data_IF_699644256126
#
_entry.id   IF_699644256126
#
_cell.length_a   1.000
_cell.length_b   1.000
_cell.length_c   1.000
_cell.angle_alpha   90.00
_cell.angle_beta   90.00
_cell.angle_gamma   90.00
#
_symmetry.space_group_name_H-M   'P 1'
#
loop_
_entity.id
_entity.type
_entity.pdbx_description
1 polymer ?
#
# COMPACT_ATOMS: atom_id res chain seq x y z
N UNK A 1 -51.12 -27.37 -31.99
CA UNK A 1 -50.34 -26.25 -31.92
C UNK A 1 -49.32 -26.16 -30.79
N UNK A 2 -48.82 -26.55 -30.58
CA UNK A 2 -47.52 -26.89 -29.37
C UNK A 2 -47.01 -25.33 -29.43
N UNK A 3 -47.11 -25.11 -27.61
CA UNK A 3 -46.55 -23.90 -27.31
C UNK A 3 -45.30 -24.16 -27.32
N UNK A 4 -44.18 -23.14 -27.54
CA UNK A 4 -43.09 -23.72 -27.19
C UNK A 4 -42.65 -22.09 -26.08
N UNK A 5 -42.56 -22.95 -24.98
CA UNK A 5 -41.87 -22.09 -23.82
C UNK A 5 -40.51 -21.77 -23.72
N UNK A 6 -39.87 -20.87 -24.06
CA UNK A 6 -38.13 -20.21 -24.41
C UNK A 6 -38.32 -19.97 -22.71
N UNK A 7 -37.59 -20.61 -22.13
CA UNK A 7 -36.96 -20.77 -20.88
C UNK A 7 -35.73 -19.69 -21.11
N UNK A 8 -35.43 -18.56 -20.83
CA UNK A 8 -34.44 -17.79 -20.96
C UNK A 8 -33.15 -18.07 -19.71
N UNK A 9 -32.21 -18.86 -20.18
CA UNK A 9 -31.27 -19.23 -18.92
C UNK A 9 -30.63 -17.48 -18.55
N UNK A 10 -30.77 -16.79 -17.90
CA UNK A 10 -30.16 -15.42 -17.41
C UNK A 10 -29.23 -16.02 -16.44
N UNK A 11 -27.55 -16.16 -17.63
CA UNK A 11 -26.33 -16.06 -17.18
C UNK A 11 -26.19 -14.72 -16.18
N UNK A 12 -26.35 -14.86 -14.97
CA UNK A 12 -25.70 -13.74 -14.29
C UNK A 12 -24.28 -13.72 -13.86
N UNK A 13 -23.97 -12.72 -14.85
CA UNK A 13 -22.27 -12.71 -14.69
C UNK A 13 -21.93 -12.04 -13.37
N UNK A 14 -21.67 -12.86 -12.29
CA UNK A 14 -20.72 -12.71 -11.03
C UNK A 14 -19.37 -12.15 -11.74
N UNK A 15 -19.46 -10.50 -11.76
CA UNK A 15 -18.23 -10.04 -12.10
C UNK A 15 -17.80 -10.07 -10.24
N UNK A 16 -16.59 -11.01 -10.23
CA UNK A 16 -15.89 -10.96 -8.73
C UNK A 16 -15.02 -9.67 -9.17
N UNK A 17 -15.35 -8.61 -8.30
CA UNK A 17 -14.88 -7.41 -7.57
C UNK A 17 -13.29 -8.19 -7.74
N UNK A 18 -12.39 -7.97 -8.22
CA UNK A 18 -11.00 -7.78 -7.77
C UNK A 18 -10.22 -7.27 -6.55
N UNK A 19 -10.40 -7.80 -5.28
CA UNK A 19 -10.01 -7.41 -4.40
C UNK A 19 -8.58 -6.73 -4.59
N UNK A 20 -8.31 -5.56 -3.85
CA UNK A 20 -7.22 -4.45 -3.92
C UNK A 20 -5.96 -5.55 -2.57
N UNK A 21 -5.17 -5.65 -3.69
CA UNK A 21 -4.25 -6.16 -2.20
C UNK A 21 -3.17 -5.32 -1.77
N UNK A 22 -3.17 -4.98 -0.80
CA UNK A 22 -1.93 -4.02 -0.24
C UNK A 22 -1.06 -4.62 0.70
N UNK A 23 0.53 -4.36 0.26
CA UNK A 23 1.52 -4.53 1.41
C UNK A 23 1.57 -3.47 2.51
N UNK A 24 1.03 -3.70 3.77
CA UNK A 24 0.55 -2.53 4.43
C UNK A 24 2.71 -3.02 5.09
N UNK A 25 2.54 -1.31 5.65
CA UNK A 25 4.20 -1.40 5.84
C UNK A 25 3.62 -0.21 7.18
N UNK A 26 3.04 -0.56 8.85
CA UNK A 26 2.42 0.57 9.35
C UNK A 26 3.54 0.40 10.59
N UNK A 27 4.00 1.63 10.92
CA UNK A 27 4.40 1.79 12.01
C UNK A 27 3.52 2.16 13.34
N UNK A 28 3.99 2.08 14.35
CA UNK A 28 3.22 2.34 15.80
C UNK A 28 2.82 3.54 15.90
N UNK A 29 4.01 4.53 15.51
CA UNK A 29 3.74 5.65 15.52
C UNK A 29 4.17 6.55 14.13
N UNK A 30 3.64 7.97 13.43
CA UNK A 30 4.08 8.07 12.38
C UNK A 30 4.61 9.91 12.87
N UNK A 31 4.55 10.01 14.22
CA UNK A 31 5.64 11.25 14.71
C UNK A 31 6.18 10.54 15.57
N UNK A 32 7.13 11.09 16.33
CA UNK A 32 7.80 10.34 17.65
C UNK A 32 8.86 12.11 18.00
N UNK A 33 8.00 12.69 18.97
CA UNK A 33 8.13 13.55 19.50
C UNK A 33 9.29 14.10 20.40
N UNK A 34 9.96 12.83 21.15
CA UNK A 34 10.91 13.02 21.88
C UNK A 34 11.94 11.87 21.33
N UNK A 35 11.97 11.04 19.98
CA UNK A 35 12.71 10.23 19.21
C UNK A 35 11.75 8.88 19.95
N UNK A 36 12.85 7.82 20.18
CA UNK A 36 12.55 6.94 20.59
C UNK A 36 12.26 5.25 19.53
N UNK A 37 11.84 4.05 20.22
CA UNK A 37 11.55 3.03 19.75
C UNK A 37 9.79 2.96 18.56
N UNK A 38 10.33 2.88 17.81
CA UNK A 38 9.08 2.42 16.59
C UNK A 38 9.09 0.99 16.19
N UNK A 39 8.18 0.34 16.01
CA UNK A 39 8.01 -0.88 15.69
C UNK A 39 7.20 -1.13 14.16
N UNK A 40 7.36 -2.33 13.59
CA UNK A 40 6.85 -1.97 11.87
C UNK A 40 6.30 -3.00 11.95
N UNK A 41 5.10 -3.17 11.32
CA UNK A 41 4.60 -4.26 10.74
C UNK A 41 4.39 -4.39 9.81
N UNK A 42 4.74 -5.37 8.63
CA UNK A 42 4.54 -6.02 7.70
C UNK A 42 3.71 -6.52 7.23
N UNK A 43 2.49 -6.45 6.44
CA UNK A 43 1.51 -7.49 6.42
C UNK A 43 1.05 -7.20 5.19
N UNK A 44 0.30 -8.71 4.08
CA UNK A 44 0.32 -8.18 3.17
C UNK A 44 -1.42 -8.67 3.25
N UNK A 45 -2.48 -7.99 2.68
CA UNK A 45 -3.62 -7.95 3.38
C UNK A 45 -4.73 -7.26 2.08
N UNK A 46 -6.02 -7.26 2.79
CA UNK A 46 -7.16 -6.27 2.45
C UNK A 46 -7.62 -5.29 3.53
N UNK A 47 -6.96 -4.40 3.95
CA UNK A 47 -6.88 -3.45 4.56
C UNK A 47 -8.47 -3.08 5.52
N UNK A 48 -9.15 -2.63 4.74
CA UNK A 48 -10.97 -2.51 5.14
C UNK A 48 -11.80 -3.43 5.26
N UNK A 49 -10.93 -4.95 4.78
CA UNK A 49 -11.92 -6.17 5.35
C UNK A 49 -11.37 -7.01 5.93
N UNK A 50 -9.95 -6.44 6.58
CA UNK A 50 -9.27 -7.08 7.56
C UNK A 50 -8.70 -8.47 7.32
N UNK A 51 -8.25 -8.74 5.85
CA UNK A 51 -7.55 -9.80 5.51
C UNK A 51 -9.40 -10.67 4.08
N UNK A 52 -8.66 -11.53 3.76
CA UNK A 52 -7.89 -12.58 4.29
C UNK A 52 -6.42 -12.19 4.12
N UNK A 53 -5.85 -12.28 5.26
CA UNK A 53 -4.16 -12.45 5.32
C UNK A 53 -3.49 -13.31 4.04
N UNK A 54 -2.51 -12.63 2.62
CA UNK A 54 -1.69 -13.21 2.56
C UNK A 54 -0.29 -13.72 2.52
N UNK A 55 0.19 -14.74 2.11
CA UNK A 55 1.58 -15.02 2.41
C UNK A 55 2.84 -14.24 2.43
N UNK A 56 3.03 -14.16 3.16
CA UNK A 56 4.52 -12.53 2.41
C UNK A 56 5.98 -13.38 2.74
N UNK A 57 6.46 -13.73 1.83
CA UNK A 57 7.45 -14.13 2.06
C UNK A 57 9.16 -13.11 2.36
N UNK A 58 9.99 -13.51 2.89
CA UNK A 58 10.79 -12.71 3.51
C UNK A 58 10.98 -11.41 2.36
N UNK A 59 11.22 -10.04 2.66
CA UNK A 59 11.23 -9.09 1.50
C UNK A 59 12.52 -9.22 0.85
N UNK A 60 12.55 -8.76 -0.33
CA UNK A 60 14.28 -8.29 -1.19
C UNK A 60 14.58 -7.69 -0.59
N UNK A 61 13.94 -6.72 -0.19
CA UNK A 61 14.71 -5.48 0.57
C UNK A 61 13.94 -4.73 1.80
N UNK A 62 14.47 -4.37 2.75
CA UNK A 62 13.49 -3.82 4.38
C UNK A 62 14.44 -3.11 4.61
N UNK A 63 14.08 -1.50 4.44
CA UNK A 63 15.26 -0.89 4.92
C UNK A 63 14.59 0.81 5.49
N UNK A 64 15.39 1.82 5.67
CA UNK A 64 14.90 3.08 6.30
C UNK A 64 15.81 4.06 5.45
N UNK A 65 15.07 4.99 4.50
CA UNK A 65 16.35 6.36 4.51
C UNK A 65 16.21 7.52 5.45
N UNK A 66 17.41 8.46 5.74
CA UNK A 66 17.08 9.12 6.20
C UNK A 66 18.62 10.15 6.01
N UNK A 67 17.84 11.27 5.41
CA UNK A 67 18.65 11.53 4.33
C UNK A 67 18.97 11.41 3.12
N UNK A 68 20.60 11.60 2.78
CA UNK A 68 20.90 11.16 1.65
C UNK A 68 21.59 8.94 2.09
N UNK A 69 21.24 8.80 3.20
CA UNK A 69 21.56 7.29 3.17
C UNK A 69 20.42 6.53 3.58
N UNK A 70 20.59 5.03 3.19
CA UNK A 70 19.79 3.86 3.51
C UNK A 70 20.32 2.74 3.97
N UNK A 71 19.80 2.84 5.04
CA UNK A 71 20.07 1.92 6.12
C UNK A 71 19.74 0.33 5.75
N UNK A 72 20.03 -0.61 5.50
CA UNK A 72 19.30 -2.12 5.71
C UNK A 72 19.12 -2.51 7.17
N UNK A 73 17.86 -2.97 7.05
CA UNK A 73 17.34 -2.83 8.03
C UNK A 73 16.65 -4.87 8.10
N UNK A 74 16.77 -5.20 7.07
CA UNK A 74 16.35 -7.24 6.45
C UNK A 74 16.59 -7.72 7.69
N UNK A 75 17.78 -7.29 8.43
CA UNK A 75 17.98 -8.69 9.43
C UNK A 75 17.61 -8.27 10.85
N UNK A 76 16.79 -7.14 10.75
CA UNK A 76 15.21 -7.13 11.83
C UNK A 76 14.57 -7.16 11.94
N UNK A 77 13.83 -7.89 10.33
CA UNK A 77 12.84 -8.64 10.29
C UNK A 77 13.02 -9.76 11.34
N UNK A 78 11.63 -9.65 11.72
CA UNK A 78 11.44 -10.76 12.77
C UNK A 78 9.83 -11.57 12.08
N UNK A 79 9.85 -12.90 12.29
CA UNK A 79 8.70 -13.44 11.45
C UNK A 79 7.52 -13.64 12.25
N UNK A 80 6.04 -13.21 11.83
CA UNK A 80 4.96 -13.60 12.23
C UNK A 80 4.10 -14.48 12.02
N UNK A 81 3.17 -14.32 12.52
CA UNK A 81 1.98 -15.60 11.84
C UNK A 81 0.77 -14.59 11.54
N UNK A 82 -0.06 -13.77 11.59
CA UNK A 82 -1.54 -13.13 11.26
C UNK A 82 -2.12 -14.50 10.08
N UNK A 83 -3.46 -14.52 11.01
CA UNK A 83 -4.23 -15.52 10.00
C UNK A 83 -3.42 -16.94 9.60
N UNK A 84 -2.83 -17.15 9.92
CA UNK A 84 -1.73 -18.33 9.69
C UNK A 84 -0.56 -18.09 8.51
N UNK A 85 -0.42 -17.27 8.25
CA UNK A 85 0.00 -16.62 7.00
C UNK A 85 1.52 -16.14 7.47
N UNK A 86 2.17 -15.69 6.79
CA UNK A 86 4.10 -15.54 7.14
C UNK A 86 3.54 -13.65 7.18
N UNK A 87 4.19 -13.25 8.20
CA UNK A 87 4.19 -11.75 7.93
C UNK A 87 4.85 -11.19 8.72
N UNK A 88 5.53 -9.78 8.85
CA UNK A 88 7.27 -9.62 9.16
C UNK A 88 6.75 -8.52 10.76
N UNK A 89 7.82 -8.27 11.73
CA UNK A 89 7.55 -7.03 12.45
C UNK A 89 9.20 -6.72 12.33
N UNK A 90 9.47 -5.44 12.47
CA UNK A 90 10.77 -4.97 12.48
C UNK A 90 10.48 -3.91 13.88
N UNK A 91 11.69 -3.38 14.63
CA UNK A 91 11.94 -2.41 15.27
C UNK A 91 13.02 -1.81 14.81
N UNK A 92 13.05 -0.48 15.18
CA UNK A 92 13.83 0.83 14.93
C UNK A 92 13.99 1.79 16.23
N UNK A 93 15.58 2.75 16.20
CA UNK A 93 15.62 3.43 17.49
C UNK A 93 15.19 4.79 16.75
N UNK A 94 14.35 5.63 16.54
CA UNK A 94 14.57 7.26 16.26
C UNK A 94 15.47 7.71 16.78
N UNK A 95 16.57 8.57 16.71
CA UNK A 95 17.59 9.29 17.86
C UNK A 95 18.15 10.37 17.35
N UNK A 96 17.56 11.00 15.93
CA UNK A 96 17.95 12.01 15.23
C UNK A 96 16.41 12.46 14.64
N UNK A 97 16.38 14.04 15.06
CA UNK A 97 15.44 14.91 14.09
C UNK A 97 15.59 14.56 13.03
N UNK A 98 14.18 14.21 12.04
CA UNK A 98 14.19 14.14 10.51
C UNK A 98 13.21 13.25 9.97
N UNK A 99 12.87 13.13 8.91
CA UNK A 99 12.51 12.24 8.23
C UNK A 99 13.18 10.31 7.61
N UNK A 100 11.95 9.90 8.58
CA UNK A 100 12.80 8.17 8.39
C UNK A 100 12.06 7.52 7.96
N UNK A 101 12.59 7.43 6.70
CA UNK A 101 11.29 6.96 5.37
C UNK A 101 11.46 5.35 5.02
N UNK A 102 10.46 4.55 5.73
CA UNK A 102 10.82 3.05 6.03
C UNK A 102 10.51 2.71 4.44
N UNK A 103 10.99 1.33 4.27
CA UNK A 103 10.80 1.34 2.94
C UNK A 103 10.31 -0.91 2.53
N UNK A 104 9.62 -1.08 1.84
CA UNK A 104 9.94 -2.36 1.76
C UNK A 104 9.79 -2.95 -0.03
N UNK A 105 10.77 -3.83 -0.14
CA UNK A 105 10.68 -4.34 -1.90
C UNK A 105 10.79 -5.93 -1.55
N UNK A 106 9.11 -6.38 -1.35
CA UNK A 106 8.57 -7.77 -1.26
C UNK A 106 8.98 -8.92 -2.53
N UNK A 107 9.06 -9.79 -2.01
CA UNK A 107 9.26 -11.02 -3.28
C UNK A 107 7.69 -10.92 -4.11
N UNK A 108 7.84 -11.45 -5.44
CA UNK A 108 6.95 -11.85 -6.50
C UNK A 108 5.90 -12.47 -5.48
N UNK A 109 4.29 -12.22 -5.33
CA UNK A 109 3.74 -13.04 -4.41
C UNK A 109 2.65 -13.64 -6.30
N UNK A 110 2.25 -14.32 -5.76
CA UNK A 110 1.79 -15.23 -7.17
C UNK A 110 0.18 -15.22 -6.68
N UNK A 111 -0.61 -14.23 -7.57
CA UNK A 111 -2.35 -14.36 -6.88
C UNK A 111 -3.35 -15.04 -7.86
N UNK A 112 -3.77 -16.17 -7.90
CA UNK A 112 -4.05 -18.09 -8.42
C UNK A 112 -5.56 -16.82 -9.00
N UNK A 113 -6.22 -16.29 -8.29
CA UNK A 113 -7.57 -16.25 -8.93
C UNK A 113 -7.61 -15.16 -10.20
N UNK A 114 -6.20 -14.14 -9.67
CA UNK A 114 -5.62 -13.29 -11.08
C UNK A 114 -5.14 -13.69 -12.29
N UNK A 115 -4.57 -14.81 -11.76
CA UNK A 115 -3.28 -15.56 -12.75
C UNK A 115 -1.98 -14.20 -13.29
N UNK A 116 -1.45 -13.92 -12.00
CA UNK A 116 -0.72 -12.89 -11.86
C UNK A 116 0.20 -12.51 -11.16
N UNK A 117 1.53 -11.83 -11.10
CA UNK A 117 2.63 -12.04 -10.20
C UNK A 117 2.17 -10.51 -9.56
N UNK A 118 2.06 -10.15 -7.89
CA UNK A 118 1.73 -9.38 -7.70
C UNK A 118 3.46 -8.71 -6.97
N UNK A 119 3.35 -7.38 -7.32
CA UNK A 119 5.07 -6.55 -6.45
C UNK A 119 4.65 -5.67 -6.19
N UNK A 120 4.10 -5.44 -4.76
CA UNK A 120 3.38 -3.94 -4.44
C UNK A 120 4.85 -3.64 -3.57
N UNK A 121 5.90 -2.41 -4.20
CA UNK A 121 6.71 -1.82 -3.46
C UNK A 121 5.52 -0.98 -1.99
N UNK A 122 6.42 -1.01 -1.30
CA UNK A 122 5.17 0.17 0.01
C UNK A 122 6.37 0.85 0.51
N UNK A 123 6.08 2.45 1.41
CA UNK A 123 6.55 3.25 1.99
C UNK A 123 6.10 3.82 2.95
N UNK A 124 6.39 4.26 3.96
CA UNK A 124 5.80 5.13 5.06
C UNK A 124 6.91 6.14 5.61
N UNK A 125 6.38 6.90 5.70
CA UNK A 125 6.98 7.92 6.83
C UNK A 125 7.21 7.87 8.54
N UNK A 126 7.78 8.20 9.27
CA UNK A 126 7.86 8.52 10.61
C UNK A 126 8.98 9.79 10.68
N UNK A 127 7.93 10.67 11.22
CA UNK A 127 9.03 11.66 11.51
C UNK A 127 9.17 11.98 13.52
N UNK A 128 10.71 11.65 13.01
CA UNK A 128 11.69 11.65 14.12
C UNK A 128 11.31 13.92 14.72
N UNK A 129 11.00 13.76 16.13
CA UNK A 129 11.46 14.91 16.56
C UNK A 129 10.28 16.16 16.51
N UNK A 130 9.21 15.81 15.65
CA UNK A 130 8.43 16.54 15.19
C UNK A 130 8.92 17.39 14.10
N UNK A 131 10.25 17.18 13.54
CA UNK A 131 11.05 17.82 12.88
C UNK A 131 10.54 18.82 11.40
N UNK A 132 9.94 17.81 11.24
CA UNK A 132 8.56 18.41 9.29
C UNK A 132 10.01 18.38 8.33
N UNK A 133 11.14 17.72 8.61
CA UNK A 133 12.41 17.48 7.62
C UNK A 133 12.23 16.46 6.70
N UNK A 134 12.50 17.10 5.41
CA UNK A 134 13.07 15.49 4.47
C UNK A 134 11.43 14.71 4.11
N UNK A 135 10.55 15.04 4.36
CA UNK A 135 9.38 14.65 4.39
C UNK A 135 8.97 14.65 3.08
N UNK A 136 9.15 14.97 1.69
CA UNK A 136 9.08 14.54 0.53
C UNK A 136 10.46 13.56 -0.38
N UNK A 137 11.01 13.22 0.59
CA UNK A 137 12.31 12.52 0.02
C UNK A 137 11.41 11.49 -0.67
N UNK A 138 12.52 10.34 -1.46
CA UNK A 138 12.39 9.79 -2.32
C UNK A 138 12.87 8.58 -2.51
N UNK A 139 12.57 7.53 -1.98
CA UNK A 139 13.76 5.99 -2.13
C UNK A 139 14.26 5.60 -3.33
N UNK A 140 13.29 5.68 -4.08
CA UNK A 140 13.80 5.55 -5.75
C UNK A 140 13.40 4.24 -6.12
N UNK A 141 12.20 3.73 -5.63
CA UNK A 141 10.97 2.87 -5.89
C UNK A 141 11.11 3.07 -7.51
N UNK A 142 10.60 1.56 -7.68
CA UNK A 142 10.26 1.14 -9.34
C UNK A 142 8.71 2.11 -9.90
N UNK A 143 8.39 1.56 -8.72
CA UNK A 143 7.22 2.62 -8.73
C UNK A 143 6.52 3.12 -7.57
N UNK A 144 6.96 4.46 -7.35
CA UNK A 144 7.24 5.55 -6.48
C UNK A 144 5.52 6.67 -6.07
N UNK A 145 5.26 6.88 -4.91
CA UNK A 145 4.67 7.94 -4.78
C UNK A 145 5.19 9.00 -4.21
N UNK A 146 5.17 10.52 -5.12
CA UNK A 146 6.09 11.67 -4.19
C UNK A 146 5.17 12.36 -3.53
N UNK A 147 4.74 12.34 -2.77
CA UNK A 147 4.26 13.14 -1.65
C UNK A 147 4.03 15.16 -2.07
N UNK A 148 2.47 15.43 -2.35
CA UNK A 148 2.69 16.90 -2.09
C UNK A 148 2.41 17.49 -1.34
N UNK A 149 1.60 16.62 -0.58
CA UNK A 149 0.78 17.14 0.78
C UNK A 149 2.02 16.06 2.01
N UNK A 150 2.48 16.87 3.32
CA UNK A 150 3.18 16.22 3.90
C UNK A 150 2.45 14.93 4.75
N UNK A 151 3.27 13.83 4.82
CA UNK A 151 2.49 12.50 5.34
C UNK A 151 2.16 12.83 6.60
N UNK A 152 3.01 13.28 7.72
CA UNK A 152 3.13 13.18 8.88
C UNK A 152 2.47 14.84 8.86
N UNK A 153 1.17 15.02 10.12
CA UNK A 153 0.49 16.06 10.29
C UNK A 153 -0.89 16.16 9.38
N UNK A 154 -1.77 14.79 8.80
CA UNK A 154 -2.80 15.12 8.93
C UNK A 154 -4.21 15.33 9.56
N UNK A 155 -4.99 16.25 9.60
CA UNK A 155 -6.15 16.41 10.10
C UNK A 155 -7.09 15.42 9.52
N UNK A 156 -8.22 14.92 10.19
CA UNK A 156 -9.06 14.47 9.54
C UNK A 156 -9.94 14.83 8.68
N UNK A 157 -10.27 14.60 7.36
CA UNK A 157 -10.97 16.15 6.53
C UNK A 157 -9.92 16.37 6.12
N UNK A 158 -8.72 16.49 6.13
CA UNK A 158 -7.38 17.05 5.29
C UNK A 158 -7.32 16.43 3.59
N UNK A 159 -6.64 16.86 2.88
CA UNK A 159 -6.52 16.12 1.40
C UNK A 159 -5.19 16.03 1.36
N UNK A 160 -4.85 14.48 1.28
CA UNK A 160 -3.33 14.05 1.05
C UNK A 160 -3.36 13.86 -0.89
N UNK A 161 -2.47 14.48 -1.07
CA UNK A 161 -1.89 14.98 -2.96
C UNK A 161 -0.80 14.10 -3.16
N UNK A 162 -0.50 13.73 -4.00
CA UNK A 162 0.53 12.76 -4.83
C UNK A 162 0.69 12.73 -6.34
N UNK A 163 1.99 12.66 -6.25
CA UNK A 163 2.38 11.95 -8.07
C UNK A 163 2.96 10.72 -8.04
N UNK A 164 2.29 9.88 -9.19
CA UNK A 164 2.47 8.57 -9.44
C UNK A 164 3.85 8.48 -10.08
N UNK A 165 4.93 8.16 -9.59
CA UNK A 165 5.95 7.76 -10.57
C UNK A 165 6.15 6.40 -11.26
N UNK A 166 7.28 5.85 -12.53
CA UNK A 166 7.45 4.93 -12.40
C UNK A 166 8.73 5.05 -13.14
N UNK A 167 9.73 4.91 -12.70
CA UNK A 167 10.96 4.78 -13.08
C UNK A 167 11.74 6.26 -12.72
N UNK A 168 10.86 7.30 -11.71
CA UNK A 168 11.18 8.40 -11.40
C UNK A 168 10.35 9.70 -12.83
N UNK A 169 9.69 8.85 -13.83
CA UNK A 169 8.71 10.02 -14.22
C UNK A 169 7.09 9.62 -14.04
N UNK A 170 6.41 10.34 -14.27
CA UNK A 170 4.52 10.89 -13.97
C UNK A 170 4.34 9.59 -14.83
N UNK A 171 3.27 9.55 -14.30
CA UNK A 171 2.43 8.66 -15.17
C UNK A 171 0.54 8.95 -14.92
N UNK A 172 0.76 9.57 -16.14
CA UNK A 172 -0.46 10.22 -16.25
C UNK A 172 -1.85 8.84 -16.46
N UNK A 173 -3.16 9.82 -15.44
CA UNK A 173 -3.99 8.81 -15.71
C UNK A 173 -3.95 7.37 -15.19
N UNK A 174 -2.84 6.91 -14.23
CA UNK A 174 -2.41 5.89 -13.12
C UNK A 174 -3.87 5.78 -12.02
N UNK A 175 -4.30 4.46 -12.20
CA UNK A 175 -5.26 4.18 -11.23
C UNK A 175 -4.32 4.05 -9.83
N UNK A 176 -5.51 4.47 -9.10
CA UNK A 176 -5.10 4.26 -7.31
C UNK A 176 -5.89 3.78 -6.38
N UNK A 177 -5.48 2.64 -5.61
CA UNK A 177 -6.66 2.07 -5.33
C UNK A 177 -6.03 2.34 -3.75
N UNK A 178 -7.00 2.98 -3.08
CA UNK A 178 -7.18 3.46 -1.19
C UNK A 178 -7.77 2.72 -0.69
N UNK A 179 -7.00 2.72 0.60
CA UNK A 179 -7.80 1.59 1.50
C UNK A 179 -7.64 2.66 2.62
N UNK A 180 -9.07 2.48 4.17
CA UNK A 180 -8.36 2.42 5.04
C UNK A 180 -8.34 1.07 6.26
N UNK A 181 -6.96 1.15 7.11
CA UNK A 181 -7.19 -0.04 8.15
C UNK A 181 -7.95 -0.02 8.97
N UNK A 182 -8.78 -1.12 8.53
CA UNK A 182 -10.07 -1.14 9.73
C UNK A 182 -9.62 -1.81 10.88
N UNK A 183 -10.19 -1.36 11.86
CA UNK A 183 -10.06 -1.89 13.02
C UNK A 183 -11.53 -2.83 13.84
N UNK A 184 -12.16 -2.78 12.37
CA UNK A 184 -13.75 -3.38 12.64
C UNK A 184 -14.94 -2.49 13.10
N UNK A 185 -14.78 -0.89 13.17
CA UNK A 185 -15.30 0.39 13.68
C UNK A 185 -16.22 0.81 12.33
N UNK A 186 -15.72 0.46 11.31
CA UNK A 186 -16.40 0.49 9.66
C UNK A 186 -17.27 -0.53 9.47
N UNK A 187 -18.32 -0.19 9.37
CA UNK A 187 -18.95 -0.99 7.99
C UNK A 187 -19.04 -0.55 6.69
N UNK A 188 -18.77 -1.06 6.02
CA UNK A 188 -18.93 -0.55 4.65
C UNK A 188 -20.53 -0.87 3.94
N UNK A 189 -20.78 0.36 3.55
CA UNK A 189 -22.64 -0.34 2.82
C UNK A 189 -22.32 -0.99 1.85
N UNK A 190 -21.36 -0.72 0.77
CA UNK A 190 -21.34 -1.60 -0.71
C UNK A 190 -19.65 -1.92 -0.69
N UNK A 191 -19.83 -2.84 -1.43
CA UNK A 191 -18.26 -3.59 -1.96
C UNK A 191 -17.45 -2.09 -2.57
N UNK A 192 -17.73 -0.78 -3.11
CA UNK A 192 -16.84 -0.29 -3.86
C UNK A 192 -16.60 1.14 -2.81
N UNK A 193 -16.80 0.52 -1.04
CA UNK A 193 -16.08 1.39 -0.07
C UNK A 193 -15.59 0.07 0.36
N UNK A 194 -15.06 -0.78 -0.02
CA UNK A 194 -14.00 -1.36 0.32
C UNK A 194 -12.47 -0.65 0.14
N UNK A 195 -12.60 -1.16 -1.61
CA UNK A 195 -11.42 -0.42 -2.01
C UNK A 195 -11.69 0.70 -2.86
N UNK A 196 -11.47 1.72 -2.32
CA UNK A 196 -12.09 3.18 -3.09
C UNK A 196 -10.58 3.43 -4.83
N UNK A 197 -11.19 3.67 -5.62
CA UNK A 197 -10.40 3.87 -7.17
C UNK A 197 -10.33 5.26 -7.45
N UNK A 198 -9.50 5.87 -8.05
CA UNK A 198 -9.37 7.06 -7.97
C UNK A 198 -8.55 7.20 -9.81
N UNK A 199 -8.37 8.19 -10.12
CA UNK A 199 -7.20 8.24 -11.55
C UNK A 199 -6.53 9.52 -11.51
N UNK A 200 -5.52 9.24 -11.66
CA UNK A 200 -4.81 10.58 -11.63
C UNK A 200 -4.39 11.82 -13.23
N UNK A 201 -4.07 12.97 -12.57
CA UNK A 201 -4.54 13.65 -14.13
C UNK A 201 -2.95 13.26 -15.04
N UNK A 202 -2.94 14.21 -15.94
CA UNK A 202 -1.98 14.37 -16.74
C UNK A 202 -0.84 14.19 -16.28
N UNK A 203 -0.61 15.06 -15.17
CA UNK A 203 0.85 14.97 -14.39
C UNK A 203 1.17 13.87 -13.77
N UNK A 204 0.31 12.93 -13.40
CA UNK A 204 0.61 11.86 -12.23
C UNK A 204 -0.29 11.91 -11.10
N UNK A 205 -0.18 13.52 -10.96
CA UNK A 205 -0.96 13.98 -9.79
C UNK A 205 -2.15 13.35 -9.33
N UNK A 206 -2.57 12.81 -8.18
CA UNK A 206 -3.86 12.61 -7.20
C UNK A 206 -3.81 13.41 -5.91
N UNK A 207 -5.33 13.21 -5.66
CA UNK A 207 -6.02 13.95 -4.36
C UNK A 207 -7.15 12.66 -3.87
N UNK A 208 -6.92 13.19 -2.31
CA UNK A 208 -7.37 12.30 -1.71
C UNK A 208 -8.52 13.26 -0.58
N UNK A 209 -8.95 13.29 -0.11
CA UNK A 209 -9.42 13.91 1.28
C UNK A 209 -9.70 12.53 1.94
N UNK A 210 -9.22 12.23 3.42
CA UNK A 210 -9.44 11.45 4.19
C UNK A 210 -10.74 11.78 5.76
N UNK A 211 -11.89 10.99 5.18
CA UNK A 211 -12.96 11.30 5.98
C UNK A 211 -13.20 10.72 7.62
N UNK A 212 -12.22 10.20 7.72
CA UNK A 212 -11.77 9.08 9.13
C UNK A 212 -10.05 9.73 9.68
N UNK A 213 -10.09 9.48 10.98
CA UNK A 213 -8.84 9.66 11.47
C UNK A 213 -8.05 7.85 11.38
N UNK A 214 -6.72 7.91 11.70
CA UNK A 214 -5.89 6.11 11.32
C UNK A 214 -5.12 6.28 9.83
N UNK A 215 -5.20 4.59 9.40
CA UNK A 215 -3.82 4.67 8.54
C UNK A 215 -4.56 4.33 7.30
N UNK A 216 -4.21 5.44 6.31
CA UNK A 216 -4.46 4.99 4.67
C UNK A 216 -3.30 4.59 3.69
N UNK A 217 -3.80 3.60 3.14
CA UNK A 217 -2.88 3.33 1.81
C UNK A 217 -3.42 3.63 0.64
N UNK A 218 -2.35 4.45 0.08
CA UNK A 218 -2.69 4.44 -1.50
C UNK A 218 -2.02 3.86 -2.57
N UNK A 219 -2.84 2.95 -3.16
CA UNK A 219 -1.95 1.88 -4.03
C UNK A 219 -1.79 2.46 -5.52
N UNK A 220 -1.16 3.18 -6.16
CA UNK A 220 -0.21 3.16 -7.52
C UNK A 220 -0.33 2.13 -8.40
N UNK A 221 -0.81 1.00 -9.08
CA UNK A 221 -0.98 0.39 -9.68
C UNK A 221 -0.52 0.30 -11.17
N UNK A 222 0.62 -0.24 -11.53
CA UNK A 222 1.14 -0.45 -13.59
C UNK A 222 1.17 -1.57 -13.56
N UNK A 223 1.65 -1.61 -14.75
CA UNK A 223 1.82 -3.43 -15.37
C UNK A 223 3.41 -3.70 -15.35
N UNK A 224 3.98 -4.10 -14.68
CA UNK A 224 5.18 -4.84 -15.13
C UNK A 224 5.59 -4.62 -16.48
N UNK A 225 7.02 -4.10 -16.75
CA UNK A 225 7.71 -4.28 -18.17
C UNK A 225 7.47 -5.89 -18.66
N UNK A 226 7.95 -6.93 -17.47
CA UNK A 226 8.27 -8.18 -18.17
C UNK A 226 7.40 -8.97 -17.65
N UNK A 227 7.31 -10.30 -18.40
CA UNK A 227 6.40 -11.35 -17.70
C UNK A 227 7.12 -12.08 -16.94
N UNK A 228 6.63 -12.53 -15.58
CA UNK A 228 7.58 -13.94 -15.03
C UNK A 228 7.38 -15.14 -15.17
N UNK A 229 8.16 -15.99 -14.98
CA UNK A 229 7.54 -17.39 -15.31
C UNK A 229 7.09 -17.96 -14.32
N UNK A 230 6.31 -18.70 -14.54
CA UNK A 230 5.61 -19.82 -13.24
C UNK A 230 6.47 -20.78 -12.99
N UNK A 231 6.41 -21.85 -11.85
CA UNK A 231 6.47 -23.19 -11.81
C UNK A 231 6.52 -24.02 -12.63
N UNK A 232 5.78 -23.99 -13.66
CA UNK A 232 5.11 -24.98 -14.86
C UNK A 232 5.77 -24.40 -16.16
N UNK A 233 6.32 -23.16 -15.93
CA UNK A 233 7.21 -22.48 -17.19
C UNK A 233 6.31 -22.03 -18.01
N UNK A 234 5.30 -21.54 -17.61
CA UNK A 234 4.75 -20.57 -18.84
C UNK A 234 4.77 -19.17 -18.00
N UNK A 235 4.42 -18.12 -18.63
CA UNK A 235 4.65 -16.64 -18.29
C UNK A 235 3.16 -15.94 -18.34
N UNK A 236 3.79 -15.21 -17.05
CA UNK A 236 2.34 -14.18 -15.99
C UNK A 236 2.67 -13.15 -16.62
N UNK A 237 1.47 -12.36 -16.94
CA UNK A 237 1.80 -10.83 -16.55
C UNK A 237 1.67 -10.31 -14.87
N UNK A 238 2.37 -9.53 -14.84
CA UNK A 238 3.18 -8.84 -13.20
C UNK A 238 2.45 -7.47 -13.32
N UNK A 239 1.83 -7.57 -12.20
CA UNK A 239 1.57 -6.19 -11.79
C UNK A 239 2.34 -5.51 -10.97
N UNK A 240 2.67 -4.16 -10.86
CA UNK A 240 3.70 -3.76 -10.71
C UNK A 240 2.95 -2.59 -9.46
N UNK A 241 3.08 -2.37 -8.06
CA UNK A 241 2.74 -1.20 -7.37
C UNK A 241 3.28 -0.56 -6.91
N UNK A 242 3.25 1.00 -6.51
CA UNK A 242 3.99 1.97 -5.56
C UNK A 242 3.00 2.41 -4.58
N UNK A 243 3.14 1.86 -2.71
CA UNK A 243 2.28 2.11 -2.10
C UNK A 243 3.20 3.29 -1.44
N UNK A 244 2.12 4.18 -0.73
CA UNK A 244 2.11 4.88 0.07
C UNK A 244 1.22 5.14 1.44
N UNK A 245 1.71 4.74 2.86
CA UNK A 245 0.55 5.24 4.09
C UNK A 245 1.06 6.06 4.82
N UNK A 246 -0.11 6.71 5.21
CA UNK A 246 -0.25 8.21 5.88
C UNK A 246 -1.24 8.01 6.98
N UNK A 247 -0.97 8.69 8.03
CA UNK A 247 -2.26 8.31 9.04
C UNK A 247 -2.95 9.78 8.77
N UNK A 248 -4.03 9.92 9.26
CA UNK A 248 -5.43 11.10 9.28
C UNK A 248 -5.23 11.17 11.13
N UNK A 249 -5.26 12.71 11.96
CA UNK A 249 -5.60 12.40 13.12
C UNK A 249 -6.99 13.67 13.74
N UNK A 250 -7.71 13.04 14.46
CA UNK A 250 -8.61 13.76 14.84
C UNK A 250 -8.13 15.49 15.70
N UNK A 251 -8.98 16.20 15.35
CA UNK A 251 -9.01 17.68 15.97
C UNK A 251 -9.39 17.14 17.22
N UNK A 252 -8.93 17.61 18.66
CA UNK A 252 -9.54 17.28 20.10
C UNK A 252 -9.83 18.72 20.96
#
# INVERSE_FOLDING_TARGET
MKKLFYSGLCLMWFSTAACAHFQELIPSEDVVTEGGPVTLDLIFTHPMDRGPTMDMEKPKRFGVKRGDKIIDLSSRLEERKIDGKRAWRAKDEITEPGASLYFVEPQPYWEPAEKKYIVHYAKVLVDGFASGEDWDSMVGLPVEIEPLTRPTGLWTGNVFTGVVLKNGKPVPNAEIEVEYVNDGSVKVPNPTFVTQVLKADSNGTFSYAMPRAGWWGFAALTEGDEKMKRPDGSLAPVEVGGLIWVKATDMK
#
